data_IF_452202161347
#
_entry.id   IF_452202161347
#
_cell.length_a   1.000
_cell.length_b   1.000
_cell.length_c   1.000
_cell.angle_alpha   90.00
_cell.angle_beta   90.00
_cell.angle_gamma   90.00
#
_symmetry.space_group_name_H-M   'P 1'
#
loop_
_entity.id
_entity.type
_entity.pdbx_description
1 polymer ?
#
# COMPACT_ATOMS: atom_id res chain seq x y z
N UNK A 1 -64.04 -30.36 0.68
CA UNK A 1 -62.50 -30.75 1.30
C UNK A 1 -62.69 -30.96 2.65
N UNK A 2 -62.22 -32.18 3.02
CA UNK A 2 -62.55 -32.56 4.68
C UNK A 2 -61.14 -31.72 5.44
N UNK A 3 -61.59 -32.17 6.98
CA UNK A 3 -61.27 -31.64 8.06
C UNK A 3 -59.72 -31.59 8.00
N UNK A 4 -58.92 -33.06 7.17
CA UNK A 4 -57.89 -33.29 7.78
C UNK A 4 -56.97 -32.58 6.78
N UNK A 5 -57.62 -32.43 5.46
CA UNK A 5 -57.54 -31.51 4.24
C UNK A 5 -57.09 -30.37 4.50
N UNK A 6 -58.13 -29.31 5.11
CA UNK A 6 -58.00 -28.03 5.71
C UNK A 6 -56.68 -27.41 6.62
N UNK A 7 -56.57 -28.64 7.74
CA UNK A 7 -55.38 -28.90 8.42
C UNK A 7 -53.90 -28.97 8.20
N UNK A 8 -53.86 -29.55 6.95
CA UNK A 8 -52.76 -30.30 6.27
C UNK A 8 -52.24 -28.81 5.59
N UNK A 9 -53.06 -27.94 4.88
CA UNK A 9 -52.89 -27.01 4.33
C UNK A 9 -52.88 -25.76 5.12
N UNK A 10 -53.20 -26.01 6.14
CA UNK A 10 -52.75 -24.81 7.32
C UNK A 10 -51.50 -25.35 7.83
N UNK A 11 -51.00 -26.35 7.97
CA UNK A 11 -49.24 -26.74 8.26
C UNK A 11 -48.50 -26.42 7.09
N UNK A 12 -48.72 -26.65 6.10
CA UNK A 12 -48.17 -26.01 5.08
C UNK A 12 -47.78 -24.83 4.70
N UNK A 13 -48.98 -24.22 5.23
CA UNK A 13 -48.66 -22.43 5.10
C UNK A 13 -47.98 -21.36 6.42
N UNK A 14 -48.21 -22.26 7.31
CA UNK A 14 -47.18 -22.17 8.16
C UNK A 14 -45.87 -22.33 8.11
N UNK A 15 -45.40 -23.37 7.87
CA UNK A 15 -44.27 -23.50 7.74
C UNK A 15 -43.56 -22.76 6.75
N UNK A 16 -44.56 -22.38 5.33
CA UNK A 16 -43.66 -21.55 4.48
C UNK A 16 -43.97 -19.81 4.95
N UNK A 17 -44.29 -19.35 5.79
CA UNK A 17 -44.19 -17.90 6.77
C UNK A 17 -43.37 -18.69 7.44
N UNK A 18 -42.58 -19.37 8.18
CA UNK A 18 -41.48 -19.55 9.20
C UNK A 18 -40.11 -19.61 7.98
N UNK A 19 -40.38 -20.08 7.43
CA UNK A 19 -38.73 -20.34 6.16
C UNK A 19 -38.75 -19.06 5.80
N UNK A 20 -40.03 -18.40 5.62
CA UNK A 20 -39.64 -16.81 4.38
C UNK A 20 -39.03 -15.52 5.84
N UNK A 21 -39.41 -16.02 6.93
CA UNK A 21 -39.16 -15.27 8.13
C UNK A 21 -37.30 -15.63 8.49
N UNK A 22 -37.42 -16.56 8.33
CA UNK A 22 -35.41 -17.36 7.84
C UNK A 22 -34.89 -16.53 6.91
N UNK A 23 -35.48 -16.49 6.10
CA UNK A 23 -34.87 -16.34 4.99
C UNK A 23 -34.45 -13.99 5.05
N UNK A 24 -35.43 -13.90 5.42
CA UNK A 24 -35.38 -12.22 5.55
C UNK A 24 -34.25 -11.99 6.52
N UNK A 25 -34.10 -12.83 7.95
CA UNK A 25 -33.24 -12.48 8.70
C UNK A 25 -31.80 -12.76 8.54
N UNK A 26 -31.81 -13.75 7.77
CA UNK A 26 -30.75 -14.11 6.82
C UNK A 26 -29.66 -13.29 6.03
N UNK A 27 -31.01 -13.17 5.38
CA UNK A 27 -30.36 -11.81 4.10
C UNK A 27 -30.19 -10.23 4.42
N UNK A 28 -30.82 -9.95 5.66
CA UNK A 28 -30.80 -8.87 5.91
C UNK A 28 -29.09 -8.10 6.17
N UNK A 29 -28.33 -8.80 6.66
CA UNK A 29 -27.12 -8.46 7.18
C UNK A 29 -26.35 -8.48 6.47
N UNK A 30 -26.62 -9.40 5.40
CA UNK A 30 -25.97 -9.08 3.98
C UNK A 30 -25.87 -7.99 2.83
N UNK A 31 -26.86 -7.68 2.59
CA UNK A 31 -27.41 -6.86 1.80
C UNK A 31 -27.44 -5.49 2.75
N UNK A 32 -26.95 -5.60 3.82
CA UNK A 32 -26.49 -3.88 4.57
C UNK A 32 -25.49 -3.96 4.10
N UNK A 33 -24.54 -4.65 4.29
CA UNK A 33 -22.94 -4.77 3.88
C UNK A 33 -22.70 -4.03 2.71
N UNK A 34 -23.43 -4.71 1.95
CA UNK A 34 -23.55 -4.42 0.16
C UNK A 34 -23.62 -2.94 -0.13
N UNK A 35 -24.69 -2.30 0.49
CA UNK A 35 -25.30 -1.30 0.35
C UNK A 35 -24.27 0.34 0.72
N UNK A 36 -23.63 -0.26 2.03
CA UNK A 36 -22.38 0.51 2.64
C UNK A 36 -21.62 1.24 2.65
N UNK A 37 -20.82 0.32 1.37
CA UNK A 37 -19.50 0.47 0.58
C UNK A 37 -19.94 1.71 -0.49
N UNK A 38 -19.33 2.42 0.65
CA UNK A 38 -18.73 4.16 -0.23
C UNK A 38 -17.87 3.78 -0.99
N UNK A 39 -18.15 3.81 -2.58
CA UNK A 39 -16.91 3.48 -3.62
C UNK A 39 -15.79 3.98 -3.49
N UNK A 40 -14.74 3.10 -3.29
CA UNK A 40 -13.87 2.95 -2.76
C UNK A 40 -13.14 4.05 -4.21
N UNK A 41 -12.17 4.59 -3.70
CA UNK A 41 -11.20 5.91 -4.88
C UNK A 41 -10.50 4.41 -5.50
N UNK A 42 -9.98 4.46 -6.41
CA UNK A 42 -8.73 3.67 -7.44
C UNK A 42 -7.57 3.80 -6.86
N UNK A 43 -7.34 5.09 -6.18
CA UNK A 43 -6.01 5.21 -6.11
C UNK A 43 -5.38 6.45 -5.10
N UNK A 44 -4.75 6.39 -4.49
CA UNK A 44 -4.11 7.57 -3.83
C UNK A 44 -2.44 7.68 -3.37
N UNK A 45 -1.74 8.89 -3.38
CA UNK A 45 -0.46 9.11 -3.09
C UNK A 45 -0.48 9.94 -1.22
N UNK A 46 -0.08 9.25 -0.16
CA UNK A 46 0.23 10.03 0.90
C UNK A 46 1.60 10.17 1.69
N UNK A 47 2.71 10.76 1.06
CA UNK A 47 3.74 10.83 1.57
C UNK A 47 4.54 11.15 2.71
N UNK A 48 3.47 12.08 3.13
CA UNK A 48 3.20 13.29 4.39
C UNK A 48 2.23 12.35 5.76
N UNK A 49 2.23 10.75 5.24
CA UNK A 49 1.58 10.74 6.66
C UNK A 49 2.42 9.33 8.13
N UNK A 50 1.92 9.35 9.02
CA UNK A 50 2.25 7.94 9.68
C UNK A 50 1.10 7.13 9.93
N UNK A 51 1.59 5.67 10.73
CA UNK A 51 0.13 5.10 10.52
C UNK A 51 -0.69 5.69 11.87
N UNK A 52 -0.66 6.66 12.48
CA UNK A 52 -1.45 7.60 13.02
C UNK A 52 -2.68 7.82 12.55
N UNK A 53 -2.36 8.39 11.04
CA UNK A 53 -3.60 9.06 10.65
C UNK A 53 -3.75 7.50 9.39
N UNK A 54 -3.74 6.69 9.79
CA UNK A 54 -4.19 5.05 8.59
C UNK A 54 -5.27 5.16 8.29
N UNK A 55 -6.25 5.73 9.08
CA UNK A 55 -8.01 5.55 8.74
C UNK A 55 -8.08 6.65 7.27
N UNK A 56 -7.34 6.91 6.89
CA UNK A 56 -7.22 7.76 5.74
C UNK A 56 -7.40 7.17 4.56
N UNK A 57 -6.57 5.90 4.99
CA UNK A 57 -6.26 5.00 3.56
C UNK A 57 -7.47 4.18 3.37
N UNK A 58 -8.34 3.60 3.95
CA UNK A 58 -8.87 2.92 4.04
C UNK A 58 -10.73 3.22 2.99
N UNK A 59 -10.40 4.19 2.93
CA UNK A 59 -11.41 4.86 1.37
C UNK A 59 -10.85 4.39 -0.11
N UNK A 60 -9.79 3.96 0.00
CA UNK A 60 -9.14 4.05 -1.37
C UNK A 60 -8.51 1.97 -1.48
N UNK A 61 -8.26 1.65 -2.86
CA UNK A 61 -7.99 0.36 -3.44
C UNK A 61 -6.35 0.40 -3.07
N UNK A 62 -6.19 1.25 -4.28
CA UNK A 62 -4.49 1.32 -3.93
C UNK A 62 -3.72 2.64 -2.97
N UNK A 63 -2.79 2.55 -2.25
CA UNK A 63 -2.53 3.37 -1.96
C UNK A 63 -0.62 3.19 -1.81
N UNK A 64 0.21 4.52 -2.01
CA UNK A 64 1.62 4.84 -2.46
C UNK A 64 1.47 5.94 -0.55
N UNK A 65 2.66 5.15 0.10
CA UNK A 65 2.77 5.89 1.21
C UNK A 65 4.39 5.47 1.48
N UNK A 66 5.26 6.63 2.59
CA UNK A 66 6.14 6.18 2.67
C UNK A 66 5.93 4.81 4.23
N UNK A 67 5.96 3.31 3.18
CA UNK A 67 6.00 2.43 4.57
C UNK A 67 7.30 2.19 5.36
N UNK A 68 7.77 3.48 5.48
CA UNK A 68 9.06 3.27 6.51
C UNK A 68 8.81 4.00 8.17
N UNK A 69 7.43 4.53 7.91
CA UNK A 69 6.80 5.20 8.84
C UNK A 69 5.06 4.33 9.45
N UNK A 70 5.25 2.82 8.83
CA UNK A 70 4.49 2.36 9.18
C UNK A 70 5.08 0.85 9.85
N UNK A 71 4.52 0.21 10.72
CA UNK A 71 4.68 -1.02 10.82
C UNK A 71 4.13 -2.57 9.76
N UNK A 72 4.72 -3.70 10.33
CA UNK A 72 4.16 -4.66 9.48
C UNK A 72 2.75 -5.05 9.81
N UNK A 73 2.22 -4.40 10.83
CA UNK A 73 0.67 -4.95 11.49
C UNK A 73 0.11 -3.87 10.86
N UNK A 74 0.16 -2.40 10.40
CA UNK A 74 -0.12 -1.43 9.97
C UNK A 74 -0.59 -1.90 8.17
N UNK A 75 0.42 -2.70 7.33
CA UNK A 75 -0.13 -2.73 6.39
C UNK A 75 -0.82 -4.18 6.51
N UNK A 76 -0.69 -4.99 7.11
CA UNK A 76 -1.75 -6.15 7.39
C UNK A 76 -2.69 -5.49 8.05
N UNK A 77 -3.25 -4.64 8.58
CA UNK A 77 -4.09 -3.93 8.76
C UNK A 77 -5.13 -3.33 7.49
N UNK A 78 -4.29 -2.27 6.55
CA UNK A 78 -4.65 -2.31 4.96
C UNK A 78 -5.04 -3.14 4.30
N UNK A 79 -4.11 -4.21 4.36
CA UNK A 79 -5.01 -5.65 3.53
C UNK A 79 -5.66 -6.03 3.73
N UNK A 80 -5.94 -6.46 5.43
CA UNK A 80 -7.76 -6.96 5.90
C UNK A 80 -8.64 -5.87 5.57
N UNK A 81 -8.15 -4.48 5.40
CA UNK A 81 -9.61 -3.41 4.66
C UNK A 81 -9.58 -3.25 3.23
N UNK A 82 -8.43 -4.24 2.43
CA UNK A 82 -8.71 -4.99 0.96
C UNK A 82 -7.84 -3.38 0.12
N UNK A 83 -7.06 -2.80 0.73
CA UNK A 83 -5.94 -1.71 0.61
C UNK A 83 -4.83 -2.28 -0.60
N UNK A 84 -4.06 -2.60 -1.43
CA UNK A 84 -3.04 -2.38 -1.78
C UNK A 84 -2.44 -1.66 -1.30
N UNK A 85 -0.90 -1.77 -1.06
CA UNK A 85 -0.01 -1.07 -0.47
C UNK A 85 1.20 -0.93 -1.07
N UNK A 86 1.56 0.05 -2.09
CA UNK A 86 2.73 0.26 -2.36
C UNK A 86 4.00 1.62 -1.71
N UNK A 87 4.91 1.52 -1.50
CA UNK A 87 6.16 2.02 -0.38
C UNK A 87 6.66 2.65 -1.51
N UNK A 88 6.91 4.03 -1.28
CA UNK A 88 8.10 5.09 -1.80
C UNK A 88 9.29 4.77 -1.21
N UNK A 89 10.08 4.85 -2.16
CA UNK A 89 11.44 4.57 -2.39
C UNK A 89 12.34 5.34 -3.41
N UNK A 90 12.83 6.62 -2.99
CA UNK A 90 13.46 7.36 -3.20
C UNK A 90 15.14 6.29 -3.31
N UNK A 91 15.28 6.37 -4.64
CA UNK A 91 16.40 5.93 -5.44
C UNK A 91 17.75 6.67 -6.17
N UNK A 92 18.05 7.96 -6.21
CA UNK A 92 18.57 8.90 -7.01
C UNK A 92 19.08 9.96 -6.14
N UNK A 93 18.47 10.10 -4.66
CA UNK A 93 18.87 11.22 -3.60
C UNK A 93 18.37 10.44 -2.31
N UNK A 94 19.22 11.25 -1.31
CA UNK A 94 19.28 11.21 -0.07
C UNK A 94 18.35 12.96 0.97
N UNK A 95 17.53 12.05 1.80
CA UNK A 95 16.84 13.92 2.24
C UNK A 95 16.95 13.03 3.57
N UNK A 96 17.38 14.36 4.53
CA UNK A 96 17.67 14.91 5.48
C UNK A 96 17.53 14.82 6.82
N UNK A 97 16.48 14.32 6.57
CA UNK A 97 15.32 13.57 7.86
C UNK A 97 15.40 12.27 7.91
N UNK A 98 16.61 11.38 7.40
CA UNK A 98 16.54 10.29 7.77
C UNK A 98 17.27 9.69 8.27
N UNK A 99 17.10 8.54 9.16
CA UNK A 99 17.78 8.31 10.15
C UNK A 99 19.54 7.79 9.48
N UNK A 100 19.31 7.63 7.95
CA UNK A 100 20.62 6.80 7.56
C UNK A 100 21.10 8.28 6.75
N UNK A 101 20.63 9.74 7.06
CA UNK A 101 21.30 10.42 6.01
C UNK A 101 22.60 10.59 6.50
N UNK A 102 23.13 10.72 7.80
CA UNK A 102 24.63 11.47 8.27
C UNK A 102 25.62 10.09 7.81
N UNK A 103 24.79 8.63 7.59
CA UNK A 103 25.76 7.51 7.21
C UNK A 103 25.97 7.71 5.57
N UNK A 104 25.43 8.44 5.52
CA UNK A 104 25.50 8.45 3.34
C UNK A 104 25.33 9.68 2.83
N UNK A 105 25.08 10.87 3.23
CA UNK A 105 25.34 12.15 3.31
C UNK A 105 26.90 12.74 2.02
N UNK A 106 28.02 11.61 2.47
CA UNK A 106 29.25 11.25 2.05
C UNK A 106 29.27 11.26 0.26
N UNK A 107 28.06 10.38 0.04
CA UNK A 107 27.79 10.25 -1.32
C UNK A 107 26.73 11.46 -1.84
N UNK A 108 26.61 12.31 -1.46
CA UNK A 108 26.14 13.08 -2.08
C UNK A 108 26.84 14.00 -3.25
N UNK A 109 26.05 13.97 -4.60
CA UNK A 109 26.98 14.47 -6.03
C UNK A 109 26.35 16.26 -6.16
N UNK A 110 25.18 16.58 -5.51
CA UNK A 110 25.20 17.77 -5.18
C UNK A 110 23.22 18.23 -4.75
N UNK A 111 23.36 19.64 -4.96
CA UNK A 111 21.43 19.81 -4.74
C UNK A 111 20.95 19.29 -5.34
N UNK A 112 19.70 19.26 -4.65
CA UNK A 112 17.91 18.67 -5.44
C UNK A 112 17.56 19.83 -5.76
N UNK A 113 16.68 20.45 -6.77
CA UNK A 113 16.80 21.85 -6.99
C UNK A 113 14.99 21.55 -6.39
N UNK A 114 14.94 23.12 -5.56
CA UNK A 114 13.70 23.07 -4.84
C UNK A 114 13.38 22.58 -3.78
N UNK A 115 14.40 21.38 -3.14
CA UNK A 115 13.90 20.62 -2.75
C UNK A 115 15.07 20.67 -1.60
N UNK A 116 15.19 22.01 -0.39
CA UNK A 116 16.38 21.70 0.90
C UNK A 116 17.30 20.84 1.48
N UNK A 117 15.39 19.68 1.83
CA UNK A 117 16.27 18.78 2.58
C UNK A 117 16.74 17.44 1.70
N UNK A 118 16.81 17.73 0.62
CA UNK A 118 17.50 16.56 -0.32
C UNK A 118 18.31 17.29 -1.09
N UNK A 119 19.25 15.93 -1.32
CA UNK A 119 20.51 15.92 -1.88
C UNK A 119 20.65 14.37 -3.27
N UNK A 120 21.05 14.73 -4.36
CA UNK A 120 21.79 13.75 -5.75
C UNK A 120 22.91 13.31 -4.88
N UNK A 121 22.49 11.65 -5.20
CA UNK A 121 23.34 10.74 -5.13
C UNK A 121 23.95 10.01 -5.78
N UNK A 122 25.38 9.47 -5.87
CA UNK A 122 26.22 8.44 -5.89
C UNK A 122 25.65 7.33 -6.71
N UNK A 123 24.38 6.86 -7.59
CA UNK A 123 23.61 5.96 -7.64
C UNK A 123 24.59 4.68 -8.42
N UNK A 124 25.84 5.17 -8.82
CA UNK A 124 26.97 3.70 -9.52
C UNK A 124 27.80 3.51 -8.25
N UNK A 125 27.96 3.97 -6.41
CA UNK A 125 28.46 3.63 -5.88
C UNK A 125 27.61 2.76 -4.79
N UNK A 126 28.53 1.22 -4.56
CA UNK A 126 28.52 -0.12 -4.11
C UNK A 126 27.76 0.14 -2.61
N UNK A 127 28.03 1.27 -2.11
CA UNK A 127 26.98 1.59 -0.67
C UNK A 127 26.21 1.84 -0.72
N UNK A 128 25.43 2.58 -1.67
CA UNK A 128 24.24 3.05 -1.98
C UNK A 128 23.47 1.68 -2.33
N UNK A 129 23.83 1.20 -3.74
CA UNK A 129 23.26 0.06 -3.98
C UNK A 129 23.33 -1.22 -3.06
N UNK A 130 24.33 -1.79 -1.93
CA UNK A 130 24.00 -2.52 -1.22
C UNK A 130 22.72 -1.75 -0.05
N UNK A 131 22.60 -0.44 0.32
CA UNK A 131 21.66 -0.36 1.31
C UNK A 131 20.42 -0.16 0.72
N UNK A 132 19.92 0.52 -0.71
CA UNK A 132 18.73 0.59 -1.20
C UNK A 132 18.35 -1.24 -1.61
N UNK A 133 19.35 -2.20 -1.99
CA UNK A 133 19.29 -3.82 -1.71
C UNK A 133 18.50 -4.16 -0.42
N UNK A 134 19.40 -3.74 0.80
CA UNK A 134 18.78 -4.31 2.38
C UNK A 134 17.54 -3.07 2.72
N UNK A 135 17.20 -1.28 2.19
CA UNK A 135 16.12 -0.97 2.35
C UNK A 135 15.10 -1.58 1.91
N UNK A 136 15.14 -1.59 0.52
CA UNK A 136 14.18 -2.95 -0.70
C UNK A 136 13.33 -3.82 0.76
N UNK A 137 14.60 -4.73 0.76
CA UNK A 137 14.29 -6.48 1.84
C UNK A 137 13.32 -5.94 3.14
N UNK A 138 14.10 -4.70 3.54
CA UNK A 138 13.34 -4.30 4.90
C UNK A 138 11.83 -3.87 4.69
N UNK A 139 11.78 -3.44 3.79
CA UNK A 139 9.79 -3.15 3.21
C UNK A 139 9.10 -3.82 2.98
N UNK A 140 9.98 -5.03 2.24
CA UNK A 140 9.11 -5.80 2.02
C UNK A 140 8.69 -7.31 2.52
N UNK A 141 9.35 -6.97 3.54
CA UNK A 141 9.42 -8.07 4.96
C UNK A 141 8.38 -7.31 5.87
N UNK A 142 7.60 -6.22 5.40
CA UNK A 142 6.99 -5.06 6.36
C UNK A 142 5.01 -6.13 5.28
N UNK A 143 5.69 -6.26 4.04
CA UNK A 143 4.10 -7.06 3.35
C UNK A 143 3.86 -5.80 2.25
N UNK A 144 4.77 -4.89 1.76
CA UNK A 144 4.37 -4.31 1.05
C UNK A 144 3.81 -4.93 -0.32
N UNK A 145 2.56 -4.62 -1.11
CA UNK A 145 2.49 -4.89 -2.54
C UNK A 145 3.72 -4.98 -3.58
N UNK A 146 3.93 -3.36 -3.56
CA UNK A 146 5.55 -2.56 -4.61
C UNK A 146 5.74 -1.71 -4.05
N UNK A 147 6.77 -1.20 -4.96
CA UNK A 147 7.21 0.13 -4.80
C UNK A 147 7.36 0.98 -5.74
N UNK A 148 6.86 2.16 -5.42
CA UNK A 148 7.06 3.34 -6.44
C UNK A 148 8.20 3.71 -6.25
N UNK A 149 8.98 4.12 -7.12
CA UNK A 149 10.80 4.27 -7.58
C UNK A 149 10.77 6.21 -7.60
N UNK A 150 11.42 6.63 -6.94
CA UNK A 150 11.41 7.99 -6.95
C UNK A 150 12.98 8.73 -7.38
N UNK A 151 13.06 9.51 -8.14
CA UNK A 151 14.51 10.07 -8.50
C UNK A 151 15.07 9.64 -9.62
N UNK A 152 14.64 8.75 -10.49
CA UNK A 152 15.46 8.02 -11.87
C UNK A 152 15.84 8.71 -12.47
N UNK A 153 15.34 10.30 -12.54
CA UNK A 153 16.08 11.35 -12.95
C UNK A 153 17.50 12.09 -12.69
N UNK A 154 18.15 11.31 -11.79
CA UNK A 154 19.38 11.44 -11.51
C UNK A 154 20.38 10.73 -12.24
N UNK A 155 19.81 10.65 -13.22
CA UNK A 155 20.71 10.13 -14.27
C UNK A 155 20.81 11.40 -15.56
N UNK A 156 19.78 12.08 -15.47
CA UNK A 156 19.79 13.08 -16.28
C UNK A 156 20.64 14.10 -15.51
N UNK A 157 20.77 14.63 -14.61
CA UNK A 157 21.33 14.95 -13.71
C UNK A 157 22.79 15.09 -13.81
N UNK A 158 23.70 13.55 -13.98
CA UNK A 158 24.66 13.27 -13.71
C UNK A 158 24.76 11.97 -14.79
N UNK A 159 24.60 12.17 -16.10
CA UNK A 159 24.72 11.57 -17.69
C UNK A 159 25.95 11.11 -17.63
N UNK A 160 26.15 10.42 -16.66
CA UNK A 160 27.20 8.87 -16.80
C UNK A 160 27.24 7.73 -17.08
N UNK A 161 27.53 7.14 -18.36
CA UNK A 161 27.48 5.54 -18.15
C UNK A 161 27.34 4.60 -16.89
N UNK A 162 28.09 5.07 -16.10
CA UNK A 162 28.45 4.25 -14.50
C UNK A 162 27.28 4.94 -13.99
N UNK A 163 26.46 6.24 -13.67
CA UNK A 163 24.91 6.12 -13.10
C UNK A 163 23.63 5.11 -14.03
N UNK A 164 23.81 5.58 -15.35
CA UNK A 164 22.95 4.95 -15.62
C UNK A 164 22.95 3.04 -15.12
N UNK A 165 24.01 2.42 -15.44
CA UNK A 165 24.81 1.06 -15.06
C UNK A 165 24.21 0.90 -13.81
N UNK A 166 24.47 1.90 -12.78
CA UNK A 166 24.15 1.98 -11.37
C UNK A 166 22.80 1.87 -11.13
N UNK A 167 22.45 3.00 -11.39
CA UNK A 167 20.40 2.86 -11.41
C UNK A 167 19.94 1.78 -11.71
N UNK A 168 20.15 1.22 -12.74
CA UNK A 168 19.91 -0.07 -13.75
C UNK A 168 20.30 -1.34 -12.79
N UNK A 169 20.91 -1.16 -12.06
CA UNK A 169 21.45 -2.33 -11.21
C UNK A 169 20.73 -1.91 -9.78
N UNK A 170 20.39 -0.79 -9.28
CA UNK A 170 19.70 -0.59 -8.31
C UNK A 170 17.78 -1.19 -8.34
N UNK A 171 17.23 -0.96 -9.43
CA UNK A 171 16.08 -1.41 -9.90
C UNK A 171 15.67 -3.19 -10.27
N UNK A 172 17.01 -3.45 -10.85
CA UNK A 172 17.69 -4.76 -10.90
C UNK A 172 17.19 -5.61 -9.71
N UNK A 173 17.86 -4.88 -8.54
CA UNK A 173 17.94 -5.50 -7.37
C UNK A 173 16.78 -4.90 -6.32
N UNK A 174 15.64 -4.34 -6.71
CA UNK A 174 14.35 -4.15 -6.11
C UNK A 174 13.26 -4.73 -7.21
N UNK A 175 13.39 -5.75 -6.68
CA UNK A 175 12.15 -7.08 -7.31
C UNK A 175 11.38 -7.45 -6.15
N UNK A 176 10.37 -7.53 -6.33
CA UNK A 176 9.33 -8.35 -5.47
C UNK A 176 9.43 -9.70 -5.91
#
# INVERSE_FOLDING_TARGET
MSKKSKYFWKKILILTWVFSLFLGILAGPCAVDAKNQKEKKEYGVFLSIDSSQIKKLYGYRLVVIDAQYFSAKDIRTLHKKGVKVYTYLNVGSIENFRDYYKKYEYLTIGTYENWEEEKWVDVSNKDWQKFMGKLSKKLLKKGVDGFFIDNCDVYDYAKTKKNFKGLAKILKNIKR
#
